data_IF_595033451314
#
_entry.id   IF_595033451314
#
_cell.length_a   1.000
_cell.length_b   1.000
_cell.length_c   1.000
_cell.angle_alpha   90.00
_cell.angle_beta   90.00
_cell.angle_gamma   90.00
#
_symmetry.space_group_name_H-M   'P 1'
#
loop_
_entity.id
_entity.type
_entity.pdbx_description
1 polymer ?
#
# COMPACT_ATOMS: atom_id res chain seq x y z
N UNK A 1 -15.79 -20.03 -21.96
CA UNK A 1 -15.46 -18.95 -21.09
C UNK A 1 -15.26 -18.87 -19.59
N UNK A 2 -13.48 -18.68 -19.39
CA UNK A 2 -13.16 -18.46 -18.25
C UNK A 2 -13.32 -17.01 -17.52
N UNK A 3 -14.51 -17.49 -16.66
CA UNK A 3 -14.73 -15.96 -15.69
C UNK A 3 -13.59 -15.74 -15.12
N UNK A 4 -12.90 -15.03 -15.69
CA UNK A 4 -11.31 -14.63 -15.05
C UNK A 4 -11.99 -13.84 -13.35
N UNK A 5 -11.90 -14.70 -12.41
CA UNK A 5 -12.04 -13.98 -11.22
C UNK A 5 -10.90 -13.10 -10.74
N UNK A 6 -10.84 -11.94 -11.47
CA UNK A 6 -9.85 -10.85 -10.52
C UNK A 6 -9.29 -11.33 -9.16
N UNK A 7 -8.14 -11.58 -8.99
CA UNK A 7 -7.03 -12.04 -8.01
C UNK A 7 -7.22 -11.10 -6.95
N UNK A 8 -7.65 -11.24 -5.90
CA UNK A 8 -7.74 -10.40 -4.40
C UNK A 8 -6.16 -10.86 -3.90
N UNK A 9 -5.53 -9.99 -3.36
CA UNK A 9 -4.10 -10.02 -2.94
C UNK A 9 -4.01 -9.33 -1.92
N UNK A 10 -2.66 -9.01 -0.97
CA UNK A 10 -2.05 -8.29 -0.29
C UNK A 10 -0.92 -6.96 -0.83
N UNK A 11 -1.07 -6.16 -0.78
CA UNK A 11 0.13 -5.59 -1.38
C UNK A 11 0.61 -4.41 0.00
N UNK A 12 2.36 -4.83 -0.47
CA UNK A 12 2.81 -3.91 1.19
C UNK A 12 3.80 -2.80 -0.23
N UNK A 13 3.35 -1.82 0.43
CA UNK A 13 4.01 -0.81 0.33
C UNK A 13 5.00 0.23 0.98
N UNK A 14 5.91 0.60 0.47
CA UNK A 14 7.30 1.12 1.52
C UNK A 14 8.00 2.05 0.47
N UNK A 15 8.64 2.92 1.22
CA UNK A 15 9.40 4.17 0.71
C UNK A 15 10.77 3.04 0.01
N UNK A 16 11.63 3.82 -0.83
CA UNK A 16 13.05 3.13 -0.80
C UNK A 16 14.00 2.69 -0.37
N UNK A 17 14.60 1.35 -0.47
CA UNK A 17 15.53 0.61 -0.07
C UNK A 17 16.86 1.20 0.31
N UNK A 18 16.98 2.03 -0.33
CA UNK A 18 18.45 3.23 -0.48
C UNK A 18 18.03 4.41 0.58
N UNK A 19 16.87 4.49 1.18
CA UNK A 19 16.01 5.84 1.92
C UNK A 19 14.91 5.58 2.64
N UNK A 20 14.98 4.21 3.58
CA UNK A 20 13.79 3.91 4.50
C UNK A 20 12.72 5.19 5.14
N UNK A 21 13.44 5.96 5.27
CA UNK A 21 13.08 7.53 5.93
C UNK A 21 12.61 8.31 4.89
N UNK A 22 12.60 7.79 3.63
CA UNK A 22 11.95 8.83 2.61
C UNK A 22 10.36 9.69 2.81
N UNK A 23 9.81 9.08 3.15
CA UNK A 23 8.00 9.14 3.26
C UNK A 23 7.99 10.15 5.04
N UNK A 24 9.15 10.27 5.30
CA UNK A 24 9.20 10.30 6.77
C UNK A 24 7.49 10.23 7.90
N UNK A 25 7.27 9.18 7.72
CA UNK A 25 5.83 8.17 8.11
C UNK A 25 5.83 8.76 9.56
N UNK A 26 5.04 9.05 9.48
CA UNK A 26 4.15 9.52 11.33
C UNK A 26 2.40 9.26 10.70
N UNK A 27 2.88 7.93 11.82
CA UNK A 27 0.91 7.41 12.08
C UNK A 27 -0.01 8.57 12.26
N UNK A 28 -0.17 9.49 12.96
CA UNK A 28 -1.06 10.47 13.48
C UNK A 28 -1.26 11.54 12.17
N UNK A 29 -0.21 11.87 11.13
CA UNK A 29 -0.48 13.10 10.03
C UNK A 29 -0.53 11.82 8.84
N UNK A 30 -0.40 10.13 8.99
CA UNK A 30 -1.08 9.84 7.50
C UNK A 30 -2.61 9.46 8.38
N UNK A 31 -2.99 9.43 9.57
CA UNK A 31 -4.24 9.23 9.58
C UNK A 31 -4.78 10.15 9.51
N UNK A 32 -5.14 11.84 9.74
CA UNK A 32 -5.11 12.70 9.35
C UNK A 32 -5.65 12.63 8.10
N UNK A 33 -4.59 12.94 6.93
CA UNK A 33 -4.71 13.19 5.41
C UNK A 33 -5.78 11.84 5.04
N UNK A 34 -5.66 10.42 5.53
CA UNK A 34 -6.50 9.96 4.75
C UNK A 34 -7.62 9.75 5.17
N UNK A 35 -8.12 10.25 6.04
CA UNK A 35 -9.74 10.76 6.41
C UNK A 35 -10.42 11.83 6.18
N UNK A 36 -8.83 12.58 5.60
CA UNK A 36 -9.53 14.14 4.38
C UNK A 36 -9.60 13.23 2.88
N UNK A 37 -8.96 12.55 2.69
CA UNK A 37 -8.95 12.11 1.20
C UNK A 37 -9.97 11.36 1.15
N UNK A 38 -10.32 10.23 2.15
CA UNK A 38 -11.69 9.19 1.95
C UNK A 38 -12.30 9.34 3.03
N UNK A 39 -13.40 10.36 2.40
CA UNK A 39 -14.75 10.32 3.62
C UNK A 39 -15.49 9.06 3.86
N UNK A 40 -15.95 8.72 5.04
CA UNK A 40 -16.34 7.85 5.62
C UNK A 40 -15.52 6.61 5.92
N UNK A 41 -14.03 6.73 5.81
CA UNK A 41 -13.12 6.53 6.29
C UNK A 41 -13.08 6.44 8.00
N UNK A 42 -12.14 5.09 8.37
CA UNK A 42 -11.86 4.88 9.68
C UNK A 42 -10.34 4.56 9.84
N UNK A 43 -9.77 5.44 11.09
CA UNK A 43 -8.39 4.71 11.48
C UNK A 43 -8.18 4.64 12.86
N UNK A 44 -7.25 3.71 13.38
CA UNK A 44 -7.48 3.15 14.92
C UNK A 44 -6.05 3.05 14.88
N UNK A 45 -5.48 3.36 16.43
CA UNK A 45 -3.90 2.76 16.50
C UNK A 45 -4.63 1.18 17.32
N UNK A 46 -3.34 1.14 16.08
CA UNK A 46 -3.39 -0.73 17.19
C UNK A 46 -2.17 -0.65 18.54
N UNK A 47 -2.41 -1.10 19.63
CA UNK A 47 -1.42 -0.85 20.78
C UNK A 47 -0.33 -1.78 20.03
N UNK A 48 1.15 -1.57 21.08
CA UNK A 48 1.94 -2.04 20.67
C UNK A 48 1.99 -3.77 20.58
N UNK A 49 2.82 -3.69 18.59
CA UNK A 49 3.04 -4.92 17.89
C UNK A 49 4.31 -5.53 18.08
N UNK A 50 3.97 -6.84 19.08
CA UNK A 50 5.00 -7.76 19.12
C UNK A 50 5.96 -7.80 20.27
N UNK A 51 6.82 -8.11 20.21
CA UNK A 51 8.56 -7.85 21.36
C UNK A 51 8.90 -6.47 21.51
N UNK A 52 8.97 -6.06 20.23
CA UNK A 52 9.67 -4.54 20.60
C UNK A 52 8.37 -3.54 20.13
N UNK A 53 8.38 -2.55 20.91
CA UNK A 53 6.85 -1.24 20.77
C UNK A 53 7.76 -1.35 19.30
N UNK A 54 6.61 -0.93 18.81
CA UNK A 54 6.55 -0.92 17.23
C UNK A 54 4.63 -0.12 17.26
N UNK A 55 4.88 1.19 16.67
CA UNK A 55 3.41 1.50 16.51
C UNK A 55 3.00 1.40 15.06
N UNK A 56 1.65 1.22 15.43
CA UNK A 56 0.81 0.68 14.13
C UNK A 56 -0.85 1.44 14.01
N UNK A 57 -0.98 1.69 12.93
CA UNK A 57 -2.35 2.38 12.58
C UNK A 57 -3.00 1.21 11.61
N UNK A 58 -4.21 0.46 12.17
CA UNK A 58 -4.93 0.01 11.33
C UNK A 58 -6.01 0.81 10.96
N UNK A 59 -6.68 0.80 9.20
CA UNK A 59 -7.86 1.80 8.82
C UNK A 59 -8.67 1.03 8.16
N UNK A 60 -9.71 1.28 7.69
CA UNK A 60 -10.73 0.71 6.84
C UNK A 60 -10.87 2.30 5.40
N UNK A 61 -10.50 2.37 4.34
CA UNK A 61 -10.78 3.44 3.70
C UNK A 61 -11.74 2.91 2.77
N UNK A 62 -13.02 4.08 2.71
CA UNK A 62 -14.12 3.78 1.45
C UNK A 62 -13.76 4.36 0.12
N UNK A 63 -13.02 3.55 -0.83
CA UNK A 63 -12.68 4.18 -1.78
C UNK A 63 -13.59 4.40 -3.11
N UNK A 64 -14.77 4.15 -2.77
CA UNK A 64 -16.25 4.22 -3.90
C UNK A 64 -17.39 3.57 -2.60
N UNK A 65 -18.32 3.44 -3.66
CA UNK A 65 -19.88 3.30 -2.80
C UNK A 65 -19.67 1.66 -3.08
N UNK A 66 -19.70 1.46 -1.68
CA UNK A 66 -19.74 -0.30 -1.19
C UNK A 66 -18.07 -0.88 -1.43
N UNK A 67 -17.27 -0.12 -1.68
CA UNK A 67 -15.84 -0.37 -1.73
C UNK A 67 -15.10 0.04 -0.72
N UNK A 68 -14.56 -1.27 0.25
CA UNK A 68 -13.42 -0.61 1.23
C UNK A 68 -12.10 -1.11 0.96
N UNK A 69 -11.05 -1.01 1.84
CA UNK A 69 -9.71 -1.27 1.55
C UNK A 69 -9.30 -1.52 3.32
N UNK A 70 -8.80 -2.60 3.54
CA UNK A 70 -8.32 -3.10 5.00
C UNK A 70 -7.03 -2.36 4.71
N UNK A 71 -6.33 -1.83 5.71
CA UNK A 71 -5.23 -1.19 5.81
C UNK A 71 -4.64 -1.26 6.57
N UNK A 72 -3.30 -1.61 7.18
CA UNK A 72 -2.33 -1.01 8.56
C UNK A 72 -1.09 -0.77 7.88
N UNK A 73 -0.44 0.44 8.47
CA UNK A 73 0.76 1.14 8.45
C UNK A 73 1.55 0.97 9.46
N UNK A 74 2.66 0.57 9.81
CA UNK A 74 3.65 0.05 10.78
C UNK A 74 4.78 0.82 10.42
N UNK A 75 5.17 1.62 12.04
CA UNK A 75 6.40 2.43 11.97
C UNK A 75 7.44 1.49 13.15
N UNK A 76 8.41 0.72 12.23
CA UNK A 76 9.54 -0.21 13.52
C UNK A 76 10.60 0.78 14.14
N UNK A 77 10.64 2.22 13.17
CA UNK A 77 11.49 3.28 13.68
C UNK A 77 10.69 4.77 13.37
N UNK A 78 10.83 5.78 14.37
CA UNK A 78 10.29 6.90 14.04
C UNK A 78 10.62 7.10 12.27
N UNK A 79 9.81 7.34 11.46
CA UNK A 79 9.91 8.01 10.07
C UNK A 79 10.09 7.36 9.15
N UNK A 80 10.26 6.15 9.47
CA UNK A 80 10.33 4.76 8.64
C UNK A 80 9.27 3.54 8.75
N UNK A 81 8.37 3.86 7.99
CA UNK A 81 7.70 2.66 8.25
C UNK A 81 7.08 2.15 6.44
N UNK A 82 5.74 1.37 6.52
CA UNK A 82 5.16 0.58 5.14
C UNK A 82 3.92 0.53 5.76
N UNK A 83 2.72 0.29 4.63
CA UNK A 83 1.45 0.13 4.90
C UNK A 83 1.52 -1.21 3.85
N UNK A 84 0.56 -1.74 4.67
CA UNK A 84 0.05 -2.72 3.84
C UNK A 84 -1.61 -2.55 3.72
N UNK A 85 -2.00 -2.71 2.45
CA UNK A 85 -2.99 -3.07 2.04
C UNK A 85 -3.80 -4.83 1.64
N UNK A 86 -4.78 -5.02 2.20
CA UNK A 86 -4.96 -6.85 2.60
C UNK A 86 -6.36 -6.84 1.75
N UNK A 87 -6.28 -7.94 1.00
CA UNK A 87 -7.22 -8.22 0.43
C UNK A 87 -7.74 -7.58 -1.02
N UNK A 88 -7.26 -6.86 -1.80
CA UNK A 88 -7.59 -6.20 -2.28
C UNK A 88 -6.96 -6.50 -4.09
N UNK A 89 -8.11 -5.75 -5.13
CA UNK A 89 -7.66 -5.66 -6.37
C UNK A 89 -7.19 -4.93 -6.63
N UNK A 90 -6.10 -5.48 -7.77
CA UNK A 90 -5.12 -4.22 -8.11
C UNK A 90 -5.90 -3.27 -8.58
N UNK A 91 -7.02 -3.05 -9.09
CA UNK A 91 -7.52 -1.35 -9.26
C UNK A 91 -8.24 -0.76 -8.11
N UNK A 92 -8.55 -1.40 -7.22
CA UNK A 92 -8.81 -1.46 -5.47
C UNK A 92 -7.63 -0.92 -4.70
N UNK A 93 -6.29 -1.28 -5.24
CA UNK A 93 -5.02 -0.81 -4.46
C UNK A 93 -4.33 0.52 -5.01
N UNK A 94 -4.60 0.26 -6.24
CA UNK A 94 -3.93 1.61 -7.17
C UNK A 94 -4.68 3.05 -6.50
N UNK A 95 -6.19 2.80 -6.38
CA UNK A 95 -6.84 4.31 -5.69
C UNK A 95 -5.71 4.52 -4.89
N UNK A 96 -5.16 3.91 -3.86
CA UNK A 96 -4.82 3.79 -2.74
C UNK A 96 -3.26 4.62 -3.03
N UNK A 97 -2.82 3.40 -3.56
CA UNK A 97 -1.18 3.82 -4.31
C UNK A 97 -1.01 5.42 -5.02
N UNK A 98 -2.21 5.72 -5.48
CA UNK A 98 -2.53 7.05 -6.73
C UNK A 98 -2.23 8.19 -5.48
N UNK A 99 -2.97 7.83 -4.14
CA UNK A 99 -3.14 8.94 -2.96
C UNK A 99 -2.01 8.89 -2.72
N UNK A 100 -1.39 7.93 -2.45
CA UNK A 100 0.03 7.70 -1.48
C UNK A 100 1.00 8.24 -2.30
N UNK A 101 1.09 8.38 -3.67
CA UNK A 101 2.17 9.24 -4.55
C UNK A 101 1.95 10.59 -4.92
N UNK A 102 0.64 10.66 -5.15
CA UNK A 102 0.75 12.00 -4.89
C UNK A 102 0.13 13.04 -3.88
N UNK A 103 -0.30 12.50 -2.74
CA UNK A 103 0.16 13.40 -1.29
C UNK A 103 0.47 13.42 -0.47
N UNK A 104 1.04 11.76 0.01
CA UNK A 104 1.84 12.04 0.97
C UNK A 104 3.09 11.28 1.17
N UNK A 105 3.00 10.84 -0.10
CA UNK A 105 5.26 10.53 -0.77
C UNK A 105 5.42 11.08 -1.86
N UNK A 106 5.16 12.37 -2.50
CA UNK A 106 5.14 12.87 -3.38
C UNK A 106 7.13 13.37 -3.86
N UNK A 107 7.55 12.36 -4.22
CA UNK A 107 8.98 12.93 -5.47
C UNK A 107 9.33 11.35 -6.37
N UNK A 108 10.08 11.40 -7.56
CA UNK A 108 9.91 10.29 -8.43
C UNK A 108 9.75 9.71 -8.07
N UNK A 109 9.16 8.42 -7.99
CA UNK A 109 9.36 6.72 -7.86
C UNK A 109 9.44 6.42 -5.75
N UNK A 110 9.00 6.76 -5.46
CA UNK A 110 8.92 7.36 -3.68
C UNK A 110 8.03 5.82 -2.90
N UNK A 111 7.78 5.55 -3.98
CA UNK A 111 6.60 4.12 -3.50
C UNK A 111 6.78 2.72 -4.38
N UNK A 112 7.79 2.16 -3.44
CA UNK A 112 8.08 0.66 -4.12
C UNK A 112 6.92 0.14 -3.61
N UNK A 113 6.92 -1.21 -4.07
CA UNK A 113 5.81 -2.18 -3.47
C UNK A 113 6.32 -3.80 -4.07
N UNK A 114 5.75 -4.78 -3.21
CA UNK A 114 5.85 -5.75 -3.09
C UNK A 114 4.52 -6.70 -3.19
N UNK A 115 4.30 -7.91 -3.31
CA UNK A 115 2.36 -8.63 -2.77
C UNK A 115 2.95 -9.60 -1.88
N UNK A 116 2.35 -9.96 -1.03
CA UNK A 116 2.21 -11.22 0.27
C UNK A 116 2.88 -12.39 -0.75
N UNK A 117 2.20 -12.44 -2.25
CA UNK A 117 2.49 -13.69 -2.85
C UNK A 117 3.98 -14.04 -3.69
N UNK A 118 4.33 -12.54 -4.12
CA UNK A 118 5.78 -12.39 -4.17
C UNK A 118 6.57 -12.67 -3.05
N UNK A 119 6.52 -12.45 -2.05
CA UNK A 119 7.43 -12.58 -0.54
C UNK A 119 7.23 -13.98 -0.41
N UNK A 120 5.92 -14.77 -0.68
CA UNK A 120 5.31 -16.27 -0.27
C UNK A 120 6.87 -17.25 -1.33
N UNK A 121 6.66 -16.67 -2.12
CA UNK A 121 7.61 -17.74 -3.55
C UNK A 121 8.76 -17.45 -3.21
N UNK A 122 9.04 -16.24 -2.36
CA UNK A 122 11.02 -15.83 -2.22
C UNK A 122 11.42 -14.93 -3.48
N UNK A 123 10.76 -14.35 -4.04
CA UNK A 123 10.15 -13.27 -4.88
C UNK A 123 10.86 -11.35 -4.00
N UNK A 124 12.30 -11.60 -4.09
CA UNK A 124 12.69 -10.39 -3.44
C UNK A 124 12.94 -9.23 -4.77
N UNK A 125 12.22 -9.41 -5.73
CA UNK A 125 11.97 -8.18 -6.22
C UNK A 125 11.26 -7.23 -6.03
N UNK A 126 12.06 -6.03 -6.19
CA UNK A 126 11.18 -4.65 -5.70
C UNK A 126 10.48 -4.14 -6.66
N UNK A 127 9.16 -3.62 -6.63
CA UNK A 127 8.61 -3.24 -7.79
C UNK A 127 8.44 -1.93 -7.36
N UNK A 128 8.37 -0.34 -8.26
CA UNK A 128 8.00 0.92 -8.06
C UNK A 128 6.67 1.38 -8.65
N UNK A 129 5.98 2.14 -8.22
CA UNK A 129 4.30 2.94 -8.38
C UNK A 129 5.26 3.85 -9.35
N UNK A 130 4.95 3.96 -10.56
CA UNK A 130 5.13 5.05 -11.39
C UNK A 130 4.96 6.62 -10.93
N UNK A 131 6.20 7.33 -11.35
CA UNK A 131 6.09 8.75 -10.88
C UNK A 131 5.44 10.01 -11.17
N UNK A 132 4.85 9.27 -13.00
CA UNK A 132 3.57 10.01 -13.59
C UNK A 132 2.92 8.97 -14.40
N UNK A 133 1.81 9.60 -14.30
CA UNK A 133 0.60 8.43 -14.53
C UNK A 133 -0.19 8.49 -14.09
N UNK A 134 -1.78 8.07 -14.73
CA UNK A 134 -3.02 8.21 -14.26
C UNK A 134 -3.16 6.36 -13.57
N UNK A 135 -4.63 6.42 -12.67
CA UNK A 135 -5.00 5.67 -12.06
C UNK A 135 -4.86 3.90 -12.62
N UNK A 136 -4.87 4.04 -14.18
CA UNK A 136 -4.76 2.97 -15.45
C UNK A 136 -2.75 2.76 -15.34
N UNK A 137 -2.47 3.74 -15.48
CA UNK A 137 -1.00 3.12 -15.47
C UNK A 137 0.16 2.43 -13.79
N UNK A 138 -1.03 2.87 -13.23
CA UNK A 138 -0.67 2.16 -11.40
C UNK A 138 -1.25 0.82 -11.67
N UNK A 139 -2.91 1.15 -12.02
CA UNK A 139 -3.40 -0.24 -12.04
C UNK A 139 -2.44 -1.74 -12.62
N UNK A 140 -2.44 -0.81 -14.19
CA UNK A 140 -1.53 -2.17 -14.70
C UNK A 140 -0.32 -2.71 -14.76
N UNK A 141 0.36 -1.54 -13.76
CA UNK A 141 1.48 -1.82 -12.52
C UNK A 141 1.33 -3.12 -11.85
N UNK A 142 0.61 -2.76 -11.08
CA UNK A 142 0.08 -3.53 -10.03
C UNK A 142 -0.28 -5.41 -10.53
N UNK A 143 -1.10 -5.40 -11.56
CA UNK A 143 -1.39 -6.03 -12.03
C UNK A 143 -0.40 -6.92 -12.78
N UNK A 144 0.84 -6.31 -13.50
CA UNK A 144 2.28 -6.91 -14.52
C UNK A 144 2.43 -7.74 -13.14
N UNK A 145 2.94 -7.19 -11.97
CA UNK A 145 3.27 -7.65 -10.49
C UNK A 145 2.71 -8.99 -10.41
N UNK A 146 1.48 -8.98 -10.00
CA UNK A 146 0.70 -10.04 -9.64
C UNK A 146 0.90 -11.53 -11.00
N UNK A 147 0.90 -10.99 -12.18
CA UNK A 147 1.01 -12.17 -13.75
C UNK A 147 2.28 -12.64 -13.34
N UNK A 148 3.40 -11.81 -13.14
CA UNK A 148 4.81 -11.63 -12.96
C UNK A 148 4.90 -13.16 -12.04
N UNK A 149 4.34 -13.04 -10.93
CA UNK A 149 4.40 -13.88 -9.66
C UNK A 149 3.78 -15.59 -10.00
N UNK A 150 2.55 -15.34 -10.93
CA UNK A 150 1.84 -16.48 -11.19
C UNK A 150 2.88 -17.14 -11.99
N UNK A 151 4.01 -16.79 -12.75
CA UNK A 151 4.62 -17.41 -13.51
C UNK A 151 5.93 -18.32 -12.48
N UNK A 152 6.02 -18.54 -11.54
CA UNK A 152 7.09 -18.54 -10.24
C UNK A 152 7.10 -19.67 -9.86
#
# INVERSE_FOLDING_TARGET
MITDNPIRGSFLFFPPVDNAAAWNLRLDDLSQQLLEAFPDSSAWAEGPLGPRPSEALSFEAKISDGVWLDGLASTPFEGMGSILIRNALASEAAIFAKWLRDSYAPAPDLVHFTSEKAMTNGDDSIWKIPAEGDLDAITAKLQQHIDATEEL
#
